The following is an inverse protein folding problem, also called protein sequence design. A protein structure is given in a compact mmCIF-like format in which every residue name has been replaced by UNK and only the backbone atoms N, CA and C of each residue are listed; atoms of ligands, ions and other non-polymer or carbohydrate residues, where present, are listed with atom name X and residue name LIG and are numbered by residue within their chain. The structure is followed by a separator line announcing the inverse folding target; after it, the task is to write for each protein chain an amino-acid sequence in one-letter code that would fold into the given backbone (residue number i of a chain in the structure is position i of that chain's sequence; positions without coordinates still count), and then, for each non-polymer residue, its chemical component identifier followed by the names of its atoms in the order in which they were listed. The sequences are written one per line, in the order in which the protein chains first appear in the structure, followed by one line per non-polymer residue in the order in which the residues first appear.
data_IF_149879274753
#
_entry.id   IF_149879274753
#
_cell.length_a   1.000
_cell.length_b   1.000
_cell.length_c   1.000
_cell.angle_alpha   90.00
_cell.angle_beta   90.00
_cell.angle_gamma   90.00
#
_symmetry.space_group_name_H-M   'P 1'
#
loop_
_entity.id
_entity.type
_entity.pdbx_description
1 polymer ?
#
# COMPACT_ATOMS: atom_id res chain seq x y z
N UNK A 1 7.55 -11.99 0.35
CA UNK A 1 9.00 -11.63 1.08
C UNK A 1 10.34 -11.43 -0.16
N UNK A 2 10.55 -10.31 0.62
CA UNK A 2 12.37 -10.31 -1.18
C UNK A 2 12.85 -11.57 -0.73
N UNK A 3 13.05 -11.68 -2.13
CA UNK A 3 13.54 -12.36 -2.92
C UNK A 3 15.54 -11.82 -2.81
N UNK A 4 15.83 -10.81 -2.72
CA UNK A 4 17.55 -10.51 -2.93
C UNK A 4 17.14 -9.54 -1.33
N UNK A 5 18.34 -9.11 -1.41
CA UNK A 5 18.83 -7.62 -1.03
C UNK A 5 18.31 -6.48 -1.99
N UNK A 6 17.67 -5.99 -1.30
CA UNK A 6 17.09 -4.37 -1.52
C UNK A 6 17.66 -2.97 -0.39
N UNK A 7 18.26 -2.17 -1.70
CA UNK A 7 18.98 -1.58 -0.43
C UNK A 7 17.87 -0.21 -0.30
N UNK A 8 18.10 0.67 0.50
CA UNK A 8 17.29 1.77 0.71
C UNK A 8 17.31 2.69 -0.72
N UNK A 9 16.46 3.64 -0.62
CA UNK A 9 15.90 4.27 -1.94
C UNK A 9 15.42 3.56 -3.40
N UNK A 10 15.56 2.97 -3.17
CA UNK A 10 15.46 1.16 -4.36
C UNK A 10 13.56 1.53 -4.72
N UNK A 11 13.37 1.61 -5.84
CA UNK A 11 12.19 1.31 -6.45
C UNK A 11 12.20 -0.94 -6.46
N UNK A 12 10.83 -1.10 -6.08
CA UNK A 12 10.66 -2.13 -6.22
C UNK A 12 9.57 -2.37 -7.25
N UNK A 13 9.79 -3.05 -8.43
CA UNK A 13 8.82 -2.97 -9.82
C UNK A 13 8.12 -3.99 -9.84
N UNK A 14 8.39 -4.75 -9.48
CA UNK A 14 7.69 -5.95 -8.94
C UNK A 14 6.08 -5.70 -8.09
N UNK A 15 6.43 -4.40 -7.32
CA UNK A 15 5.73 -4.11 -6.44
C UNK A 15 4.89 -2.76 -6.58
N UNK A 16 4.22 -2.87 -7.41
CA UNK A 16 3.80 -1.64 -8.60
C UNK A 16 1.82 -2.24 -7.92
N UNK A 17 1.57 -1.03 -7.99
CA UNK A 17 -0.37 -0.98 -7.91
C UNK A 17 -1.36 0.61 -8.24
N UNK A 18 -2.39 -0.03 -8.56
CA UNK A 18 -3.33 1.38 -9.61
C UNK A 18 -4.38 1.26 -8.09
N UNK A 19 -4.72 2.53 -8.44
CA UNK A 19 -6.15 3.29 -7.42
C UNK A 19 -7.11 3.68 -8.19
N UNK A 20 -8.13 2.64 -8.11
CA UNK A 20 -9.64 2.87 -8.84
C UNK A 20 -10.65 3.96 -7.63
N UNK A 21 -10.90 5.00 -7.98
CA UNK A 21 -11.84 5.35 -7.41
C UNK A 21 -13.35 4.76 -7.36
N UNK A 22 -13.93 4.47 -5.73
CA UNK A 22 -15.00 3.64 -5.67
C UNK A 22 -15.89 4.64 -4.66
N UNK A 23 -17.12 4.18 -5.05
CA UNK A 23 -18.19 5.07 -4.21
C UNK A 23 -18.71 4.00 -2.94
N UNK A 24 -18.91 4.41 -1.48
CA UNK A 24 -19.40 3.77 -0.85
C UNK A 24 -19.99 2.35 -0.84
N UNK A 25 -21.29 2.66 -1.79
CA UNK A 25 -21.98 1.30 -2.40
C UNK A 25 -21.38 0.24 -3.00
N UNK A 26 -19.85 -0.04 -2.95
CA UNK A 26 -19.23 -0.76 -3.75
C UNK A 26 -18.97 -2.21 -2.89
N UNK A 27 -18.84 -1.26 -1.55
CA UNK A 27 -18.59 -2.36 -1.03
C UNK A 27 -20.05 -2.92 -0.30
N UNK A 28 -20.52 -4.04 -1.10
CA UNK A 28 -21.53 -4.89 -0.06
C UNK A 28 -20.28 -5.73 0.86
N UNK A 29 -21.40 -6.39 1.31
CA UNK A 29 -21.16 -7.68 2.92
C UNK A 29 -19.90 -8.58 2.54
N UNK A 30 -19.73 -8.68 0.94
CA UNK A 30 -18.52 -10.05 0.46
C UNK A 30 -17.40 -9.24 0.22
N UNK A 31 -17.14 -8.01 0.13
CA UNK A 31 -16.19 -7.34 -0.87
C UNK A 31 -15.28 -7.07 0.92
N UNK A 32 -14.12 -7.64 0.77
CA UNK A 32 -13.29 -7.51 1.94
C UNK A 32 -12.58 -6.03 1.91
N UNK A 33 -12.69 -5.37 2.89
CA UNK A 33 -11.85 -4.25 2.95
C UNK A 33 -10.61 -3.75 2.85
N UNK A 34 -9.84 -4.96 2.93
CA UNK A 34 -8.41 -5.48 2.57
C UNK A 34 -7.82 -4.46 1.98
N UNK A 35 -7.98 -3.75 0.69
CA UNK A 35 -7.33 -2.81 -0.29
C UNK A 35 -7.96 -1.68 0.43
N UNK A 36 -8.57 -0.69 0.53
CA UNK A 36 -9.15 -0.14 0.24
C UNK A 36 -8.69 1.37 1.03
N UNK A 37 -8.01 2.42 0.18
CA UNK A 37 -6.81 3.31 1.04
C UNK A 37 -8.26 4.80 0.99
N UNK A 38 -8.09 5.42 1.79
CA UNK A 38 -8.56 6.76 1.55
C UNK A 38 -7.95 8.04 1.71
N UNK A 39 -7.97 8.86 0.22
CA UNK A 39 -6.65 10.30 0.35
C UNK A 39 -7.23 11.46 1.87
N UNK A 40 -6.48 11.91 2.46
CA UNK A 40 -6.80 12.38 3.72
C UNK A 40 -6.98 13.82 2.62
N UNK A 41 -6.00 14.28 1.45
CA UNK A 41 -6.28 15.29 0.61
C UNK A 41 -7.60 15.51 -0.10
N UNK A 42 -8.08 14.75 -0.26
CA UNK A 42 -9.27 14.86 -1.07
C UNK A 42 -10.53 13.84 -0.57
N UNK A 43 -10.64 13.86 0.61
CA UNK A 43 -11.63 12.51 0.88
C UNK A 43 -12.06 11.42 0.29
N UNK A 44 -11.18 10.72 -1.06
CA UNK A 44 -11.80 9.84 -2.05
C UNK A 44 -11.60 8.78 -1.49
N UNK A 45 -12.34 8.11 -1.37
CA UNK A 45 -12.09 6.55 -1.32
C UNK A 45 -11.40 5.93 -2.64
N UNK A 46 -10.76 5.14 -2.57
CA UNK A 46 -10.10 4.05 -3.79
C UNK A 46 -9.51 2.75 -3.27
N UNK A 47 -9.57 2.00 -4.61
CA UNK A 47 -9.25 0.52 -4.26
C UNK A 47 -7.93 0.34 -4.90
N UNK A 48 -6.83 -0.35 -4.04
CA UNK A 48 -5.30 -0.19 -4.40
C UNK A 48 -5.69 -2.24 -4.87
N UNK A 49 -5.50 -2.29 -6.28
CA UNK A 49 -4.93 -2.98 -6.93
C UNK A 49 -3.91 -3.16 -7.20
N UNK A 50 -3.54 -4.10 -7.34
CA UNK A 50 -2.35 -4.87 -8.22
C UNK A 50 -0.66 -5.60 -6.91
N UNK A 51 0.20 -5.97 -7.49
CA UNK A 51 0.96 -6.54 -6.42
C UNK A 51 1.03 -5.89 -4.95
N UNK A 52 1.04 -5.14 -5.10
CA UNK A 52 1.58 -3.84 -4.12
C UNK A 52 0.13 -4.07 -3.34
N UNK A 53 -1.20 -4.17 -3.62
CA UNK A 53 -1.96 -4.14 -2.36
C UNK A 53 -1.91 -5.81 -1.54
N UNK A 54 -1.30 -6.55 -1.63
CA UNK A 54 -0.92 -7.72 -1.22
C UNK A 54 0.23 -7.76 -0.35
N UNK A 55 0.88 -6.72 0.16
CA UNK A 55 1.57 -6.11 0.92
C UNK A 55 0.67 -5.66 2.29
N UNK A 56 1.09 -6.04 3.59
CA UNK A 56 0.83 -5.87 4.51
C UNK A 56 1.02 -4.82 5.50
N UNK A 57 0.57 -4.10 5.93
CA UNK A 57 0.31 -3.15 6.57
C UNK A 57 1.43 -2.95 7.99
N UNK A 58 2.20 -1.97 8.11
CA UNK A 58 3.46 -1.82 9.77
C UNK A 58 3.56 -0.62 9.51
N UNK A 59 3.46 0.11 11.07
CA UNK A 59 3.79 1.53 11.36
C UNK A 59 5.46 1.57 10.99
N UNK A 60 6.21 0.52 11.32
CA UNK A 60 7.74 0.85 11.00
C UNK A 60 8.21 0.14 9.90
N UNK A 61 6.88 0.29 8.96
CA UNK A 61 7.13 -0.46 7.19
C UNK A 61 8.61 -0.46 6.91
N UNK A 62 9.34 -1.61 6.34
CA UNK A 62 10.52 -1.42 5.65
C UNK A 62 10.30 -0.70 4.12
N UNK A 63 9.28 -0.35 3.66
CA UNK A 63 8.57 0.76 2.29
C UNK A 63 7.99 1.63 2.75
N UNK A 64 8.07 2.39 1.98
CA UNK A 64 7.07 3.98 1.39
C UNK A 64 6.64 3.74 0.33
N UNK A 65 5.52 4.14 0.09
CA UNK A 65 4.53 4.47 -1.28
C UNK A 65 5.17 5.54 -1.92
N UNK A 66 5.33 5.08 -3.18
CA UNK A 66 5.50 6.16 -3.98
C UNK A 66 4.79 6.49 -5.08
N UNK A 67 4.21 7.73 -4.91
CA UNK A 67 3.00 7.67 -6.65
C UNK A 67 3.85 8.39 -7.78
N UNK A 68 3.31 7.31 -8.97
CA UNK A 68 3.89 7.16 -10.16
C UNK A 68 2.62 8.47 -10.71
N UNK A 69 1.91 8.85 -10.08
CA UNK A 69 0.84 9.73 -11.00
C UNK A 69 -0.34 9.85 -10.04
N UNK A 70 -1.68 10.19 -10.49
CA UNK A 70 -2.82 10.43 -9.81
C UNK A 70 -3.83 9.06 -9.21
N UNK A 71 -3.19 7.63 -10.25
CA UNK A 71 -3.85 6.46 -9.98
C UNK A 71 -2.95 5.19 -10.07
N UNK A 72 -1.91 5.83 -9.68
CA UNK A 72 -0.84 4.63 -9.66
C UNK A 72 0.09 4.88 -8.69
N UNK A 73 1.13 3.80 -8.33
CA UNK A 73 1.98 3.44 -6.82
C UNK A 73 2.80 2.18 -7.23
N UNK A 74 3.93 3.19 -6.95
CA UNK A 74 4.86 1.44 -6.55
C UNK A 74 5.39 2.15 -5.09
N UNK A 75 6.20 0.98 -4.46
CA UNK A 75 6.87 0.63 -3.45
C UNK A 75 7.98 1.32 -3.40
N UNK A 76 9.01 2.08 -2.40
CA UNK A 76 10.21 1.87 -2.47
C UNK A 76 10.94 1.69 -1.13
N UNK A 77 11.74 1.20 -0.76
CA UNK A 77 12.41 0.73 0.45
C UNK A 77 13.06 2.30 0.99
N UNK A 78 12.65 1.90 2.51
CA UNK A 78 12.80 3.47 2.98
C UNK A 78 13.75 2.98 4.32
N UNK A 79 14.43 1.60 3.60
CA UNK A 79 15.71 0.89 4.64
C UNK A 79 16.26 -0.52 3.73
N UNK A 80 17.20 -0.78 4.33
CA UNK A 80 17.69 -2.04 3.52
C UNK A 80 16.89 -3.53 3.75
N UNK A 81 16.67 -3.93 3.07
CA UNK A 81 16.04 -4.92 3.24
C UNK A 81 16.40 -6.32 3.06
N UNK A 82 16.73 -7.04 4.06
CA UNK A 82 17.75 -8.52 3.96
C UNK A 82 16.17 -9.52 2.72
N UNK A 83 17.52 -10.46 1.98
CA UNK A 83 16.60 -11.73 1.29
C UNK A 83 15.59 -12.88 2.42
N UNK A 84 14.62 -12.72 2.35
CA UNK A 84 14.30 -13.41 3.23
C UNK A 84 13.10 -12.84 4.19
N UNK A 85 13.48 -11.41 4.26
CA UNK A 85 12.78 -10.24 5.32
C UNK A 85 11.33 -9.83 4.68
N UNK A 86 10.18 -9.78 5.43
CA UNK A 86 8.81 -9.44 4.85
C UNK A 86 8.57 -8.15 4.66
N UNK A 87 8.14 -7.82 3.30
CA UNK A 87 8.17 -6.42 2.65
C UNK A 87 6.98 -6.02 3.47
N UNK A 88 6.72 -4.84 3.98
CA UNK A 88 5.37 -4.05 4.50
C UNK A 88 5.41 -2.93 3.94
N UNK A 89 4.11 -2.07 3.94
CA UNK A 89 3.95 -1.04 3.57
C UNK A 89 3.60 -0.17 4.30
N UNK A 90 3.82 1.25 4.52
CA UNK A 90 2.84 1.96 5.38
C UNK A 90 1.53 2.84 4.79
N UNK A 91 0.44 2.64 5.14
CA UNK A 91 -0.40 2.55 4.12
C UNK A 91 -1.05 4.12 4.63
N UNK A 92 -0.38 5.08 5.37
CA UNK A 92 -0.90 6.20 5.83
C UNK A 92 -1.94 6.30 7.63
N UNK A 93 -1.61 6.93 8.21
CA UNK A 93 -2.45 6.91 9.34
C UNK A 93 -4.21 6.77 9.55
N UNK A 94 -4.67 6.77 8.36
CA UNK A 94 -5.97 6.45 8.22
C UNK A 94 -6.70 4.99 7.49
N UNK A 95 -5.57 4.00 7.17
CA UNK A 95 -6.16 3.02 6.49
C UNK A 95 -7.19 2.27 6.98
N UNK A 96 -6.78 1.66 8.25
CA UNK A 96 -7.99 0.87 8.92
C UNK A 96 -8.87 1.66 9.98
N UNK A 97 -8.90 3.15 9.07
CA UNK A 97 -10.49 4.26 9.41
C UNK A 97 -9.63 4.46 11.11
N UNK A 98 -10.73 5.19 11.92
CA UNK A 98 -10.30 6.47 12.67
C UNK A 98 -10.04 5.91 14.46
N UNK A 99 -10.06 4.37 14.08
CA UNK A 99 -10.35 3.35 15.52
C UNK A 99 -8.92 1.87 14.99
N UNK A 100 -7.89 2.59 14.92
CA UNK A 100 -7.26 0.81 15.33
C UNK A 100 -7.40 0.66 16.80
N UNK A 101 -8.22 -0.06 17.20
CA UNK A 101 -8.49 -0.97 18.42
C UNK A 101 -8.80 -2.56 18.42
#
# INVERSE_FOLDING_TARGET
MATKIIYMDNLIPELYGTMAPVTEDFFSSQIRDYSVVKSIVTGQTKLWLGPAALLNHDYEANTDTYSLGSTSAIVKANKKIKCGEVITVNYGPHYFGVNNN
#
